data_IF_287348185142
#
_entry.id   IF_287348185142
#
_cell.length_a   1.000
_cell.length_b   1.000
_cell.length_c   1.000
_cell.angle_alpha   90.00
_cell.angle_beta   90.00
_cell.angle_gamma   90.00
#
_symmetry.space_group_name_H-M   'P 1'
#
loop_
_entity.id
_entity.type
_entity.pdbx_description
1 polymer ?
#
# COMPACT_ATOMS: atom_id res chain seq x y z
N UNK A 1 -35.29 22.42 -5.11
CA UNK A 1 -35.77 20.87 -4.14
C UNK A 1 -34.51 19.77 -5.10
N UNK A 2 -33.04 19.90 -4.28
CA UNK A 2 -32.98 18.43 -4.67
C UNK A 2 -32.43 17.35 -4.28
N UNK A 3 -32.82 16.44 -4.28
CA UNK A 3 -32.26 14.79 -3.78
C UNK A 3 -32.13 14.14 -4.45
N UNK A 4 -31.15 13.87 -5.05
CA UNK A 4 -29.87 12.48 -4.74
C UNK A 4 -30.47 11.67 -6.54
N UNK A 5 -29.79 11.88 -7.57
CA UNK A 5 -29.38 11.18 -8.51
C UNK A 5 -27.95 10.44 -7.46
N UNK A 6 -28.53 9.01 -6.55
CA UNK A 6 -28.26 8.01 -6.16
C UNK A 6 -27.97 6.95 -7.83
N UNK A 7 -26.42 7.66 -7.91
CA UNK A 7 -25.48 6.71 -8.86
C UNK A 7 -25.71 5.06 -8.08
N UNK A 8 -26.86 4.43 -9.09
CA UNK A 8 -26.44 2.93 -8.83
C UNK A 8 -25.56 2.51 -10.37
N UNK A 9 -24.94 2.76 -9.52
CA UNK A 9 -23.46 2.38 -10.51
C UNK A 9 -22.10 0.94 -9.29
N UNK A 10 -23.37 -0.10 -9.16
CA UNK A 10 -22.81 -1.34 -9.03
C UNK A 10 -22.96 -1.73 -9.80
N UNK A 11 -22.42 -1.12 -10.77
CA UNK A 11 -22.45 -2.11 -12.78
C UNK A 11 -21.46 -3.03 -12.57
N UNK A 12 -21.20 -4.16 -12.43
CA UNK A 12 -20.53 -4.98 -12.54
C UNK A 12 -19.81 -4.98 -14.02
N UNK A 13 -18.87 -4.48 -14.45
CA UNK A 13 -18.46 -4.78 -15.59
C UNK A 13 -16.81 -4.72 -15.85
N UNK A 14 -15.96 -5.81 -15.56
CA UNK A 14 -14.88 -6.50 -16.13
C UNK A 14 -15.02 -5.84 -17.54
N UNK A 15 -14.02 -4.75 -17.43
CA UNK A 15 -13.06 -4.74 -19.14
C UNK A 15 -11.81 -3.34 -18.93
N UNK A 16 -10.96 -3.56 -18.94
CA UNK A 16 -10.00 -2.33 -19.22
C UNK A 16 -10.30 -1.31 -19.64
N UNK A 17 -10.01 0.00 -19.36
CA UNK A 17 -9.39 1.41 -19.89
C UNK A 17 -10.30 2.56 -19.20
N UNK A 18 -10.00 2.80 -17.66
CA UNK A 18 -10.71 3.77 -16.88
C UNK A 18 -9.41 4.06 -16.20
N UNK A 19 -8.81 5.12 -16.38
CA UNK A 19 -8.00 6.48 -16.17
C UNK A 19 -7.77 6.58 -14.34
N UNK A 20 -6.55 5.78 -14.12
CA UNK A 20 -5.49 6.43 -12.63
C UNK A 20 -6.43 6.97 -11.65
N UNK A 21 -7.28 7.19 -11.04
CA UNK A 21 -8.33 7.60 -10.10
C UNK A 21 -8.08 6.12 -9.20
N UNK A 22 -8.34 4.59 -9.72
CA UNK A 22 -7.81 3.92 -8.31
C UNK A 22 -6.47 4.20 -7.41
N UNK A 23 -5.74 5.17 -7.90
CA UNK A 23 -4.23 5.03 -7.51
C UNK A 23 -4.50 6.03 -6.79
N UNK A 24 -4.80 7.19 -7.05
CA UNK A 24 -4.69 8.26 -6.80
C UNK A 24 -5.95 8.32 -5.20
N UNK A 25 -7.17 7.43 -5.48
CA UNK A 25 -7.90 7.31 -4.61
C UNK A 25 -7.33 6.44 -3.32
N UNK A 26 -6.54 5.21 -3.77
CA UNK A 26 -6.28 4.46 -2.91
C UNK A 26 -5.10 4.75 -2.14
N UNK A 27 -4.18 6.07 -2.81
CA UNK A 27 -3.56 6.63 -1.81
C UNK A 27 -3.75 7.37 -0.81
N UNK A 28 -4.79 8.61 -1.05
CA UNK A 28 -5.80 9.05 -0.42
C UNK A 28 -6.36 8.21 0.69
N UNK A 29 -7.24 7.29 0.88
CA UNK A 29 -7.44 6.57 1.60
C UNK A 29 -6.72 5.62 2.52
N UNK A 30 -5.34 5.17 2.15
CA UNK A 30 -4.46 4.76 2.86
C UNK A 30 -3.85 5.70 4.15
N UNK A 31 -3.78 6.84 3.18
CA UNK A 31 -3.26 8.01 4.17
C UNK A 31 -4.22 8.44 5.60
N UNK A 32 -5.45 7.98 4.92
CA UNK A 32 -6.60 8.32 5.85
C UNK A 32 -6.35 7.07 7.27
N UNK A 33 -5.96 6.08 7.39
CA UNK A 33 -5.66 5.27 8.02
C UNK A 33 -3.86 4.75 7.87
N UNK A 34 -3.14 5.57 7.73
CA UNK A 34 -1.50 5.97 8.05
C UNK A 34 -1.43 5.17 9.39
N UNK A 35 -1.81 6.20 10.75
CA UNK A 35 -1.48 5.74 11.73
C UNK A 35 -1.44 3.85 12.19
N UNK A 36 -2.63 3.36 11.42
CA UNK A 36 -2.96 2.02 11.81
C UNK A 36 -1.85 0.78 10.83
N UNK A 37 -2.00 1.30 9.71
CA UNK A 37 -1.68 0.70 8.94
C UNK A 37 0.47 0.98 8.83
N UNK A 38 0.95 2.28 9.46
CA UNK A 38 2.18 2.48 9.69
C UNK A 38 3.14 1.43 10.53
N UNK A 39 1.93 1.38 11.94
CA UNK A 39 2.18 0.16 13.16
C UNK A 39 2.18 -1.34 12.61
N UNK A 40 1.35 -1.49 11.53
CA UNK A 40 1.29 -2.99 10.73
C UNK A 40 2.53 -3.35 10.02
N UNK A 41 2.89 -2.14 9.44
CA UNK A 41 4.19 -2.36 8.87
C UNK A 41 5.14 -2.29 9.42
N UNK A 42 5.72 -1.80 10.66
CA UNK A 42 6.78 -1.67 11.31
C UNK A 42 6.71 -3.11 12.18
N UNK A 43 5.83 -3.63 12.75
CA UNK A 43 5.49 -4.91 13.32
C UNK A 43 6.02 -6.02 12.12
N UNK A 44 5.70 -6.05 10.92
CA UNK A 44 6.29 -6.79 10.31
C UNK A 44 7.77 -7.10 9.68
N UNK A 45 7.93 -5.82 9.40
CA UNK A 45 9.43 -5.41 9.09
C UNK A 45 10.12 -6.22 10.28
N UNK A 46 10.14 -5.26 11.73
CA UNK A 46 10.96 -5.81 12.92
C UNK A 46 10.49 -7.89 13.23
N UNK A 47 9.60 -8.55 12.90
CA UNK A 47 9.16 -9.90 12.93
C UNK A 47 10.39 -10.08 11.71
N UNK A 48 10.30 -9.67 10.65
CA UNK A 48 11.32 -10.13 9.29
C UNK A 48 12.25 -10.48 9.36
N UNK A 49 12.72 -8.87 9.68
CA UNK A 49 14.19 -8.67 9.53
C UNK A 49 14.91 -8.50 10.78
N UNK A 50 14.14 -8.27 11.46
CA UNK A 50 14.82 -8.24 13.33
C UNK A 50 15.15 -6.70 13.05
N UNK A 51 14.90 -5.67 12.32
CA UNK A 51 14.85 -4.20 11.87
C UNK A 51 13.72 -3.26 12.59
N UNK A 52 14.35 -2.66 13.70
CA UNK A 52 13.06 -1.73 14.66
C UNK A 52 13.18 0.03 13.96
N UNK A 53 11.88 -0.22 13.29
CA UNK A 53 11.75 0.98 12.65
C UNK A 53 11.11 2.06 13.63
N UNK A 54 11.38 3.47 13.79
CA UNK A 54 10.50 4.37 14.38
C UNK A 54 9.46 4.41 13.93
N UNK A 55 8.94 4.88 12.54
CA UNK A 55 8.32 5.37 11.70
C UNK A 55 8.29 4.52 9.94
N UNK A 56 7.00 4.10 9.66
CA UNK A 56 6.91 4.00 8.12
C UNK A 56 5.46 4.29 7.65
N UNK A 57 5.60 5.47 6.92
CA UNK A 57 4.42 6.41 6.19
C UNK A 57 4.56 6.32 4.90
N UNK A 58 2.99 5.65 4.54
CA UNK A 58 3.06 5.81 3.12
C UNK A 58 3.30 7.54 2.25
N UNK A 59 4.22 7.30 1.39
CA UNK A 59 5.01 8.62 0.69
C UNK A 59 4.33 8.24 -0.49
N UNK A 60 4.03 7.45 -1.62
CA UNK A 60 3.76 7.43 -2.91
C UNK A 60 3.10 5.94 -3.21
N UNK A 61 2.49 5.98 -4.08
CA UNK A 61 1.40 4.31 -4.86
C UNK A 61 2.17 4.85 -5.97
N UNK A 62 3.24 3.75 -6.99
CA UNK A 62 3.46 3.73 -7.98
C UNK A 62 2.61 2.62 -8.83
N UNK A 63 2.60 2.62 -9.93
CA UNK A 63 1.90 1.61 -10.81
C UNK A 63 2.77 1.04 -12.13
N UNK A 64 3.70 0.04 -11.79
CA UNK A 64 4.32 -0.83 -13.39
C UNK A 64 2.98 -1.51 -13.84
N UNK A 65 2.98 -0.86 -15.01
CA UNK A 65 1.97 -1.57 -16.25
C UNK A 65 2.51 -3.00 -17.45
N UNK A 66 3.50 -3.26 -17.25
CA UNK A 66 4.35 -4.17 -17.20
C UNK A 66 4.18 -5.79 -16.49
N UNK A 67 4.11 -5.51 -15.36
CA UNK A 67 4.51 -6.28 -14.62
C UNK A 67 2.43 -6.47 -13.49
N UNK A 68 2.31 -5.42 -14.10
CA UNK A 68 0.43 -5.48 -13.61
C UNK A 68 0.85 -5.19 -12.14
N UNK A 69 2.31 -4.24 -11.32
CA UNK A 69 2.10 -4.77 -9.82
C UNK A 69 2.15 -3.04 -9.48
N UNK A 70 1.67 -2.77 -8.18
CA UNK A 70 1.56 -1.68 -7.40
C UNK A 70 2.62 -1.75 -6.35
N UNK A 71 3.52 -0.69 -6.52
CA UNK A 71 4.86 -0.63 -5.60
C UNK A 71 3.96 0.59 -4.33
N UNK A 72 3.97 0.19 -3.14
CA UNK A 72 3.50 0.98 -1.85
C UNK A 72 5.09 1.55 -1.67
N UNK A 73 5.85 2.84 -1.24
CA UNK A 73 6.52 3.61 -1.15
C UNK A 73 6.33 3.92 0.83
N UNK A 74 6.97 3.42 1.34
CA UNK A 74 7.01 4.05 2.43
C UNK A 74 8.30 4.77 2.76
N UNK A 75 8.30 6.15 3.46
CA UNK A 75 9.43 6.64 3.91
C UNK A 75 9.34 6.06 5.44
N UNK A 76 10.80 6.16 6.08
CA UNK A 76 10.80 4.88 7.11
C UNK A 76 12.06 5.24 7.72
N UNK A 77 12.28 5.74 9.04
CA UNK A 77 13.53 5.82 10.00
C UNK A 77 13.45 4.58 10.61
N UNK A 78 14.95 4.36 10.49
CA UNK A 78 15.76 3.39 11.41
C UNK A 78 16.88 3.90 11.78
N UNK A 79 16.69 4.72 13.10
CA UNK A 79 17.91 5.19 13.68
C UNK A 79 19.01 4.25 14.66
N UNK A 80 18.37 2.90 14.60
CA UNK A 80 19.44 1.99 15.25
C UNK A 80 20.15 1.54 14.17
N UNK A 81 20.07 1.52 13.02
CA UNK A 81 20.97 1.02 11.60
C UNK A 81 21.86 1.58 11.45
N UNK A 82 23.49 1.11 11.15
CA UNK A 82 24.38 1.99 10.50
C UNK A 82 24.02 1.95 9.07
N UNK A 83 22.74 1.47 8.54
CA UNK A 83 22.41 1.77 7.03
C UNK A 83 21.71 2.91 6.95
N UNK A 84 21.61 3.84 5.86
CA UNK A 84 21.02 4.88 5.44
C UNK A 84 19.79 4.14 4.69
N UNK A 85 18.97 3.72 5.66
CA UNK A 85 17.17 3.17 4.62
C UNK A 85 16.54 4.22 4.95
N UNK A 86 16.05 4.49 3.67
CA UNK A 86 15.06 6.12 3.70
C UNK A 86 13.82 5.35 3.01
N UNK A 87 14.21 4.95 2.48
CA UNK A 87 12.22 3.94 2.07
C UNK A 87 12.34 2.43 2.15
N UNK A 88 10.99 2.04 2.16
CA UNK A 88 10.71 0.68 1.87
C UNK A 88 9.88 0.63 0.74
N UNK A 89 10.41 -0.38 -0.09
CA UNK A 89 8.98 -0.73 -0.93
C UNK A 89 8.40 -2.16 -0.99
N UNK A 90 7.18 -1.78 -0.76
CA UNK A 90 6.58 -2.99 -0.95
C UNK A 90 5.72 -3.61 -2.17
N UNK A 91 5.79 -4.76 -2.82
CA UNK A 91 5.22 -5.36 -4.38
C UNK A 91 4.12 -5.97 -4.03
N UNK A 92 2.88 -5.09 -5.17
CA UNK A 92 1.60 -6.00 -4.99
C UNK A 92 1.07 -6.31 -5.90
N UNK A 93 0.87 -7.24 -6.42
CA UNK A 93 0.15 -7.40 -7.65
C UNK A 93 -1.09 -6.92 -7.67
N UNK A 94 -1.44 -6.29 -9.04
CA UNK A 94 -2.88 -5.92 -8.62
C UNK A 94 -4.16 -6.58 -8.49
N UNK A 95 -4.06 -7.83 -8.59
CA UNK A 95 -5.35 -9.03 -8.80
C UNK A 95 -5.25 -9.35 -6.82
N UNK A 96 -4.35 -8.90 -6.85
CA UNK A 96 -4.25 -9.25 -4.91
C UNK A 96 -4.82 -8.26 -4.33
N UNK A 97 -5.24 -7.09 -4.48
CA UNK A 97 -6.14 -6.13 -4.34
C UNK A 97 -7.63 -5.87 -4.85
N UNK A 98 -7.63 -6.98 -5.62
CA UNK A 98 -8.96 -7.04 -6.43
C UNK A 98 -9.57 -7.52 -5.26
N UNK A 99 -11.31 -6.94 -4.82
CA UNK A 99 -12.36 -7.14 -4.06
C UNK A 99 -11.69 -6.84 -2.53
N UNK A 100 -10.58 -6.81 -2.36
CA UNK A 100 -9.95 -6.51 -0.78
C UNK A 100 -10.89 -4.93 -0.34
N UNK A 101 -11.29 -5.08 0.98
CA UNK A 101 -12.05 -3.69 1.58
C UNK A 101 -10.31 -2.72 1.94
N UNK A 102 -10.71 -1.51 2.10
CA UNK A 102 -10.02 -1.04 2.64
C UNK A 102 -9.33 -0.61 3.61
N UNK A 103 -9.93 -1.54 4.93
CA UNK A 103 -9.34 -2.02 6.52
C UNK A 103 -8.41 -2.99 6.30
N UNK A 104 -8.52 -3.91 4.93
CA UNK A 104 -7.91 -5.18 5.06
C UNK A 104 -6.32 -5.49 3.89
N UNK A 105 -6.24 -3.95 3.36
CA UNK A 105 -5.47 -3.63 2.56
C UNK A 105 -4.30 -3.98 3.14
N UNK A 106 -3.88 -3.08 4.74
CA UNK A 106 -2.64 -4.01 5.79
C UNK A 106 -2.38 -5.36 5.50
N UNK A 107 -3.51 -6.26 5.75
CA UNK A 107 -2.75 -7.58 5.70
C UNK A 107 -2.46 -8.31 4.45
N UNK A 108 -2.53 -7.66 3.21
CA UNK A 108 -2.12 -7.73 2.00
C UNK A 108 -0.89 -7.63 1.73
N UNK A 109 -0.24 -6.45 2.73
CA UNK A 109 0.66 -5.48 2.39
C UNK A 109 1.69 -6.51 3.60
N UNK A 110 1.55 -6.67 4.43
CA UNK A 110 2.04 -7.67 5.71
C UNK A 110 2.24 -8.87 5.31
N UNK A 111 1.47 -9.72 4.53
CA UNK A 111 1.84 -10.93 3.69
C UNK A 111 3.18 -11.10 2.47
N UNK A 112 3.16 -9.93 1.87
CA UNK A 112 3.78 -9.31 1.18
C UNK A 112 5.31 -9.15 1.47
N UNK A 113 5.56 -8.46 2.69
CA UNK A 113 6.88 -8.72 3.71
C UNK A 113 7.03 -10.14 3.98
N UNK A 114 6.21 -10.60 4.49
CA UNK A 114 6.44 -12.43 4.96
C UNK A 114 7.22 -13.22 3.63
N UNK A 115 6.33 -12.17 2.47
CA UNK A 115 6.50 -13.51 1.74
C UNK A 115 7.86 -13.38 0.51
N UNK A 116 8.92 -12.12 1.49
CA UNK A 116 9.85 -11.45 1.08
C UNK A 116 9.67 -10.73 -0.61
N UNK A 117 8.73 -9.97 -0.63
CA UNK A 117 8.06 -9.65 -1.97
C UNK A 117 8.04 -7.52 -1.28
N UNK A 118 9.79 -7.35 -0.89
CA UNK A 118 10.11 -5.99 -0.73
C UNK A 118 11.40 -5.39 -0.74
N UNK A 119 11.25 -4.92 -0.38
CA UNK A 119 12.99 -4.10 -0.53
C UNK A 119 13.12 -2.68 -0.22
N UNK A 120 14.19 -2.60 1.00
CA UNK A 120 15.18 -1.34 1.25
C UNK A 120 15.63 -0.56 0.22
N UNK A 121 15.57 0.93 0.01
CA UNK A 121 16.28 1.78 -0.40
C UNK A 121 17.11 3.10 0.18
N UNK A 122 17.93 3.58 0.33
CA UNK A 122 18.73 4.29 -0.04
C UNK A 122 18.27 5.55 -0.65
#
# INVERSE_FOLDING_TARGET
>A
MSKTLLAKAFANTTDTDASYCFISDLAAQLDNISPRLSKSIITAIERAEGVRLTHALIDKITYNSLHNTLSFVFDIDNPLSDQDLEELVIEVPREALKNVKLPQIKNVLTAQIFEGAYQFKS
#
